data_IF_598071303198
#
_entry.id   IF_598071303198
#
_cell.length_a   1.000
_cell.length_b   1.000
_cell.length_c   1.000
_cell.angle_alpha   90.00
_cell.angle_beta   90.00
_cell.angle_gamma   90.00
#
_symmetry.space_group_name_H-M   'P 1'
#
loop_
_entity.id
_entity.type
_entity.pdbx_description
1 polymer ?
#
# COMPACT_ATOMS: atom_id res chain seq x y z
N UNK A 1 8.45 -47.22 33.46
CA UNK A 1 8.08 -47.62 32.36
C UNK A 1 8.64 -46.44 31.28
N UNK A 2 9.68 -46.46 31.22
CA UNK A 2 9.99 -45.30 29.94
C UNK A 2 10.21 -45.73 28.81
N UNK A 3 9.48 -44.56 27.80
CA UNK A 3 9.13 -44.90 26.35
C UNK A 3 10.04 -44.17 25.72
N UNK A 4 11.66 -44.80 25.06
CA UNK A 4 12.39 -43.88 24.01
C UNK A 4 11.52 -44.24 23.14
N UNK A 5 12.13 -42.80 22.23
CA UNK A 5 11.16 -42.51 21.28
C UNK A 5 12.75 -42.40 20.25
N UNK A 6 12.86 -43.60 19.16
CA UNK A 6 14.18 -43.51 18.27
C UNK A 6 13.76 -42.56 17.58
N UNK A 7 14.37 -41.47 17.73
CA UNK A 7 13.93 -40.57 16.18
C UNK A 7 15.18 -40.74 15.20
N UNK A 8 15.03 -41.66 14.16
CA UNK A 8 15.75 -42.30 13.63
C UNK A 8 15.13 -42.71 12.37
N UNK A 9 15.11 -41.68 11.49
CA UNK A 9 14.43 -41.42 10.28
C UNK A 9 14.71 -40.44 9.37
N UNK A 10 16.02 -39.47 8.91
CA UNK A 10 16.36 -38.76 7.49
C UNK A 10 15.87 -39.47 6.91
N UNK A 11 14.26 -38.93 6.78
CA UNK A 11 13.60 -39.52 4.76
C UNK A 11 14.17 -39.10 4.20
N UNK A 12 14.75 -39.71 3.50
CA UNK A 12 15.49 -38.66 1.99
C UNK A 12 13.89 -38.27 0.87
N UNK A 13 13.71 -37.18 1.48
CA UNK A 13 12.59 -36.98 0.47
C UNK A 13 12.74 -36.69 -1.11
N UNK A 14 12.66 -37.56 -1.67
CA UNK A 14 12.74 -37.42 -3.02
C UNK A 14 11.47 -36.80 -3.65
N UNK A 15 11.53 -35.50 -4.09
CA UNK A 15 10.85 -34.80 -4.55
C UNK A 15 10.75 -35.08 -6.20
N UNK A 16 9.43 -35.54 -6.84
CA UNK A 16 9.34 -35.61 -8.31
C UNK A 16 9.60 -33.81 -8.95
N UNK A 17 9.98 -34.26 -10.38
CA UNK A 17 9.85 -32.81 -10.68
C UNK A 17 8.98 -32.17 -11.25
N UNK A 18 7.60 -33.33 -11.59
CA UNK A 18 6.40 -32.42 -11.38
C UNK A 18 5.69 -31.65 -10.48
N UNK A 19 5.82 -32.50 -9.50
CA UNK A 19 5.49 -31.89 -7.81
C UNK A 19 6.53 -30.38 -7.77
N UNK A 20 7.90 -30.80 -7.99
CA UNK A 20 8.18 -28.72 -8.03
C UNK A 20 8.01 -28.30 -8.92
N UNK A 21 7.51 -28.62 -9.95
CA UNK A 21 6.63 -27.49 -11.06
C UNK A 21 5.04 -27.10 -10.54
N UNK A 22 4.63 -27.87 -9.88
CA UNK A 22 3.39 -27.72 -9.24
C UNK A 22 3.61 -26.49 -8.44
N UNK A 23 4.67 -26.68 -7.91
CA UNK A 23 5.03 -25.83 -6.21
C UNK A 23 5.03 -24.89 -7.03
N UNK A 24 6.34 -24.35 -7.93
CA UNK A 24 6.46 -23.29 -8.49
C UNK A 24 5.31 -22.76 -9.37
N UNK A 25 4.74 -23.12 -9.38
CA UNK A 25 3.40 -22.88 -10.67
C UNK A 25 2.37 -21.93 -9.30
N UNK A 26 2.47 -22.63 -8.39
CA UNK A 26 1.53 -22.01 -7.02
C UNK A 26 2.37 -21.25 -6.46
N UNK A 27 3.60 -20.93 -6.21
CA UNK A 27 4.21 -20.12 -5.34
C UNK A 27 4.02 -18.64 -6.54
N UNK A 28 4.26 -18.81 -7.67
CA UNK A 28 4.21 -17.33 -8.84
C UNK A 28 2.86 -17.05 -8.79
N UNK A 29 1.67 -18.18 -8.11
CA UNK A 29 0.28 -17.65 -8.59
C UNK A 29 -0.40 -17.26 -7.13
N UNK A 30 0.95 -17.56 -5.93
CA UNK A 30 0.99 -16.87 -4.69
C UNK A 30 0.77 -15.93 -4.52
N UNK A 31 2.37 -15.34 -5.26
CA UNK A 31 2.61 -14.15 -5.87
C UNK A 31 2.24 -13.03 -6.40
N UNK A 32 1.20 -13.46 -7.41
CA UNK A 32 0.13 -12.86 -8.10
C UNK A 32 -1.17 -12.68 -7.47
N UNK A 33 -1.73 -13.62 -6.83
CA UNK A 33 -2.61 -13.53 -5.84
C UNK A 33 -2.72 -12.99 -4.49
N UNK A 34 -2.45 -11.17 -5.06
CA UNK A 34 -3.52 -10.60 -3.68
C UNK A 34 -2.41 -10.04 -2.61
N UNK A 35 -0.98 -9.83 -3.45
CA UNK A 35 -0.27 -8.74 -2.68
C UNK A 35 -1.12 -7.10 -2.45
N UNK A 36 -1.46 -7.05 -1.06
CA UNK A 36 -2.36 -5.99 -1.00
C UNK A 36 -1.84 -4.33 -1.52
N UNK A 37 -2.62 -4.09 -2.31
CA UNK A 37 -2.03 -2.67 -3.41
C UNK A 37 -2.21 -1.37 -2.54
N UNK A 38 -1.24 -0.53 -2.96
CA UNK A 38 -1.35 0.60 -2.64
C UNK A 38 -2.90 1.53 -2.58
N UNK A 39 -3.55 1.79 -1.49
CA UNK A 39 -4.55 2.69 -1.96
C UNK A 39 -4.55 3.75 -2.78
N UNK A 40 -5.37 3.83 -4.14
CA UNK A 40 -5.23 5.06 -4.72
C UNK A 40 -6.05 6.58 -3.55
N UNK A 41 -4.76 7.30 -3.99
CA UNK A 41 -5.85 8.68 -4.07
C UNK A 41 -6.66 9.01 -5.11
N UNK A 42 -7.46 9.65 -4.66
CA UNK A 42 -8.74 10.30 -5.42
C UNK A 42 -9.18 11.76 -4.97
N UNK A 43 -9.48 12.58 -5.42
CA UNK A 43 -9.46 13.84 -5.49
C UNK A 43 -10.75 14.62 -5.63
N UNK A 44 -11.14 15.51 -4.86
CA UNK A 44 -12.89 16.05 -4.44
C UNK A 44 -12.20 17.64 -4.35
N UNK A 45 -12.96 18.36 -5.45
CA UNK A 45 -12.81 19.68 -5.08
C UNK A 45 -14.01 20.19 -4.39
N UNK A 46 -13.91 20.66 -3.37
CA UNK A 46 -14.93 21.34 -2.07
C UNK A 46 -15.57 22.49 -2.40
N UNK A 47 -14.37 23.53 -2.48
CA UNK A 47 -14.88 24.46 -2.69
C UNK A 47 -13.81 25.54 -3.50
N UNK A 48 -13.90 26.56 -4.37
CA UNK A 48 -12.86 27.36 -5.03
C UNK A 48 -11.23 27.40 -4.36
N UNK A 49 -10.77 26.64 -5.05
CA UNK A 49 -8.95 26.50 -4.38
C UNK A 49 -9.14 25.47 -3.21
N UNK A 50 -9.69 24.90 -2.76
CA UNK A 50 -9.58 23.58 -1.84
C UNK A 50 -10.25 22.29 -2.63
N UNK A 51 -9.04 21.59 -2.22
CA UNK A 51 -9.23 19.77 -3.06
C UNK A 51 -8.65 19.09 -2.00
N UNK A 52 -9.93 17.90 -1.41
CA UNK A 52 -9.89 17.19 -0.68
C UNK A 52 -9.40 15.88 -0.72
N UNK A 53 -8.05 14.93 -0.39
CA UNK A 53 -8.25 13.74 -0.98
C UNK A 53 -8.55 12.74 -0.47
N UNK A 54 -8.96 12.10 -1.10
CA UNK A 54 -9.92 10.30 -0.10
C UNK A 54 -9.04 9.73 -1.11
N UNK A 55 -8.10 8.93 0.30
CA UNK A 55 -6.93 8.00 0.34
C UNK A 55 -7.72 6.33 0.93
N UNK A 56 -7.90 6.01 -0.12
CA UNK A 56 -8.84 4.76 0.16
C UNK A 56 -9.76 4.36 0.99
N UNK A 57 -10.66 5.30 0.95
CA UNK A 57 -11.71 6.18 2.08
C UNK A 57 -12.11 6.62 3.17
N UNK A 58 -10.07 6.97 3.28
CA UNK A 58 -9.66 7.87 4.28
C UNK A 58 -9.90 8.96 4.09
N UNK A 59 -9.75 10.05 5.07
CA UNK A 59 -9.30 11.91 4.89
C UNK A 59 -7.56 11.34 4.42
N UNK A 60 -7.27 11.90 3.53
CA UNK A 60 -6.06 11.91 3.26
C UNK A 60 -4.70 13.26 3.53
N UNK A 61 -6.36 14.52 3.67
CA UNK A 61 -5.39 15.89 3.78
C UNK A 61 -5.84 16.53 2.76
N UNK A 62 -5.85 17.87 2.53
CA UNK A 62 -6.30 18.44 1.46
C UNK A 62 -4.86 19.46 0.62
N UNK A 63 -5.62 19.98 -0.45
CA UNK A 63 -4.48 21.13 -0.97
C UNK A 63 -5.57 22.54 -1.28
N UNK A 64 -4.72 23.43 -0.79
CA UNK A 64 -5.80 25.13 -0.90
C UNK A 64 -4.84 25.72 -1.62
N UNK A 65 -5.33 26.23 -2.35
CA UNK A 65 -4.56 27.39 -2.99
C UNK A 65 -4.80 29.04 -2.28
N UNK A 66 -3.49 29.32 -1.68
CA UNK A 66 -3.19 30.54 -1.41
C UNK A 66 -2.09 31.22 -1.70
N UNK A 67 -2.70 32.61 -2.08
CA UNK A 67 -1.97 33.72 -2.75
C UNK A 67 -0.72 33.28 -4.61
N UNK A 68 -1.67 32.79 -5.23
CA UNK A 68 -1.19 31.32 -6.66
C UNK A 68 -0.59 30.57 -6.49
N UNK A 69 -0.22 30.09 -4.85
CA UNK A 69 0.37 28.76 -4.82
C UNK A 69 -0.76 27.95 -4.19
N UNK A 70 0.16 26.48 -4.16
CA UNK A 70 -0.86 25.33 -3.56
C UNK A 70 -0.30 24.85 -2.40
N UNK A 71 -0.49 24.79 -1.46
CA UNK A 71 -0.31 24.15 0.07
C UNK A 71 -1.02 23.19 -0.16
N UNK A 72 -0.24 22.11 0.39
CA UNK A 72 -0.57 20.78 0.81
C UNK A 72 -0.49 20.31 2.42
N UNK A 73 -1.62 19.80 3.15
CA UNK A 73 -1.55 19.48 4.15
C UNK A 73 -2.10 18.21 4.78
N UNK A 74 -1.11 17.42 5.45
CA UNK A 74 -2.15 15.69 5.53
C UNK A 74 -2.95 15.81 6.46
N UNK A 75 -3.69 14.22 6.39
CA UNK A 75 -4.17 13.72 7.09
C UNK A 75 -4.76 14.87 8.89
N UNK A 76 -3.26 15.25 9.25
CA UNK A 76 -3.64 15.98 10.81
C UNK A 76 -2.91 17.30 10.64
N UNK A 77 -3.33 17.79 9.40
CA UNK A 77 -3.53 19.26 9.34
C UNK A 77 -2.20 19.97 8.95
N UNK A 78 -1.49 18.75 8.99
CA UNK A 78 0.53 19.66 8.92
C UNK A 78 0.87 19.51 7.58
N UNK A 79 1.46 21.02 7.06
CA UNK A 79 1.94 21.25 6.00
C UNK A 79 2.54 20.70 5.12
N UNK A 80 2.39 19.71 4.85
CA UNK A 80 3.80 18.67 3.73
C UNK A 80 4.48 19.50 2.78
N UNK A 81 3.75 21.05 2.00
CA UNK A 81 4.71 21.89 1.44
C UNK A 81 3.82 22.62 0.80
N UNK A 82 4.52 23.52 0.11
CA UNK A 82 3.92 24.70 -0.85
C UNK A 82 4.69 24.58 -2.24
N UNK A 83 3.73 24.68 -3.42
CA UNK A 83 4.16 24.01 -4.85
C UNK A 83 3.28 25.30 -5.64
N UNK A 84 4.28 25.47 -6.51
CA UNK A 84 3.60 26.22 -7.54
C UNK A 84 2.31 25.48 -8.68
N UNK A 85 1.97 24.25 -8.42
CA UNK A 85 0.59 23.48 -9.22
C UNK A 85 -0.02 22.98 -8.71
N UNK A 86 -1.32 22.98 -8.93
CA UNK A 86 -1.87 21.69 -8.38
C UNK A 86 -1.53 20.53 -8.46
N UNK A 87 -1.38 19.79 -9.35
CA UNK A 87 -0.23 18.82 -9.79
C UNK A 87 0.88 18.32 -9.09
N UNK A 88 1.63 18.84 -8.70
CA UNK A 88 2.81 18.73 -7.49
C UNK A 88 2.13 19.00 -6.08
N UNK A 89 1.97 19.71 -5.95
CA UNK A 89 1.18 19.54 -4.65
C UNK A 89 0.28 17.93 -4.24
N UNK A 90 -0.70 17.98 -5.26
CA UNK A 90 -1.30 16.36 -5.32
C UNK A 90 -0.48 15.41 -5.20
N UNK A 91 0.46 15.28 -6.16
CA UNK A 91 1.58 14.31 -6.07
C UNK A 91 2.41 14.04 -4.65
N UNK A 92 2.51 14.81 -4.67
CA UNK A 92 3.47 15.04 -2.91
C UNK A 92 2.97 14.71 -2.00
N UNK A 93 1.94 14.94 -1.83
CA UNK A 93 0.47 14.25 -1.14
C UNK A 93 0.42 13.20 -0.68
N UNK A 94 0.24 12.72 -2.06
CA UNK A 94 -0.23 11.31 -2.27
C UNK A 94 0.61 10.30 -1.90
N UNK A 95 2.27 10.61 -2.05
CA UNK A 95 3.48 9.74 -1.93
C UNK A 95 3.64 9.70 -0.37
N UNK A 96 3.77 10.88 0.42
CA UNK A 96 3.79 11.21 1.75
C UNK A 96 2.86 10.40 3.03
N UNK A 97 1.18 10.52 2.36
CA UNK A 97 0.01 9.35 2.69
C UNK A 97 0.47 7.77 2.73
N UNK A 98 1.38 7.72 1.67
CA UNK A 98 2.08 5.96 1.75
C UNK A 98 3.03 5.30 2.49
N UNK A 99 3.52 6.41 3.23
CA UNK A 99 4.16 6.51 4.04
C UNK A 99 3.51 6.42 5.30
N UNK A 100 2.78 7.43 5.90
CA UNK A 100 2.25 7.75 6.77
C UNK A 100 1.22 7.11 7.34
N UNK A 101 0.48 5.94 5.86
CA UNK A 101 -0.84 5.57 5.83
C UNK A 101 -0.25 4.25 5.60
N UNK A 102 0.74 3.12 6.06
CA UNK A 102 1.01 2.14 5.53
C UNK A 102 -0.20 0.94 5.78
N UNK A 103 -0.20 0.97 6.65
CA UNK A 103 -1.76 0.19 6.99
C UNK A 103 -3.01 0.04 6.06
N UNK A 104 -3.12 1.32 5.18
CA UNK A 104 -3.93 1.70 4.73
C UNK A 104 -3.85 0.85 3.25
N UNK A 105 -4.00 -0.34 3.02
CA UNK A 105 -3.99 -1.11 1.88
C UNK A 105 -5.58 -1.17 1.77
N UNK A 106 -5.72 -1.59 0.24
CA UNK A 106 -7.11 -2.34 -0.01
C UNK A 106 -6.16 -3.48 -1.60
N UNK A 107 -7.44 -3.96 -0.81
CA UNK A 107 -7.57 -5.86 -1.37
C UNK A 107 -8.01 -4.98 -2.85
N UNK A 108 -7.18 -5.50 -3.80
CA UNK A 108 -7.46 -5.93 -5.41
C UNK A 108 -8.88 -6.27 -5.59
N UNK A 109 -10.35 -5.63 -5.90
CA UNK A 109 -11.32 -6.48 -5.85
C UNK A 109 -11.34 -7.31 -7.22
#
# INVERSE_FOLDING_TARGET
MSTTVNTDTRAEVTLDTDTVDVIAVLEAEAEHSGRAARAKTTWTQEDDGEWVANYGGYFGGSVDKRDGRYVASDTFGLVVGDFATLEEAQAKLADQLHVMLPSVIRPVA
#
